data_IF_119808156125
#
_entry.id   IF_119808156125
#
_cell.length_a   1.000
_cell.length_b   1.000
_cell.length_c   1.000
_cell.angle_alpha   90.00
_cell.angle_beta   90.00
_cell.angle_gamma   90.00
#
_symmetry.space_group_name_H-M   'P 1'
#
loop_
_entity.id
_entity.type
_entity.pdbx_description
1 polymer ?
#
# COMPACT_ATOMS: atom_id res chain seq x y z
N UNK A 1 -10.91 30.20 -2.37
CA UNK A 1 -10.36 29.97 -0.39
C UNK A 1 -10.81 28.60 -0.48
N UNK A 2 -12.13 28.20 -0.41
CA UNK A 2 -11.53 26.63 0.01
C UNK A 2 -10.78 25.67 -0.28
N UNK A 3 -10.55 25.77 -1.03
CA UNK A 3 -9.82 24.05 -1.94
C UNK A 3 -8.21 24.85 -1.73
N UNK A 4 -7.67 25.68 -1.05
CA UNK A 4 -6.44 26.06 -0.85
C UNK A 4 -5.98 25.39 0.88
N UNK A 5 -7.03 25.28 1.40
CA UNK A 5 -7.61 25.32 2.69
C UNK A 5 -7.68 23.20 3.01
N UNK A 6 -7.98 23.16 1.72
CA UNK A 6 -7.94 21.67 2.08
C UNK A 6 -7.10 20.99 1.58
N UNK A 7 -6.29 21.27 0.51
CA UNK A 7 -5.16 21.19 -0.47
C UNK A 7 -4.18 20.03 0.52
N UNK A 8 -3.45 21.11 1.69
CA UNK A 8 -2.42 20.14 2.47
C UNK A 8 -3.00 18.47 3.40
N UNK A 9 -4.47 18.67 3.70
CA UNK A 9 -5.24 17.66 4.20
C UNK A 9 -5.43 16.24 2.55
N UNK A 10 -4.98 16.59 1.64
CA UNK A 10 -4.88 15.65 0.61
C UNK A 10 -3.44 14.90 0.81
N UNK A 11 -2.07 15.51 0.84
CA UNK A 11 -1.37 14.84 0.58
C UNK A 11 -1.27 13.57 2.20
N UNK A 12 -1.60 13.97 3.37
CA UNK A 12 -2.06 13.18 4.63
C UNK A 12 -3.04 11.99 4.24
N UNK A 13 -3.80 12.39 3.86
CA UNK A 13 -5.20 11.66 3.33
C UNK A 13 -4.29 10.75 2.77
N UNK A 14 -4.23 10.88 1.73
CA UNK A 14 -3.33 9.91 0.44
C UNK A 14 -2.09 9.29 1.32
N UNK A 15 -1.28 9.51 2.00
CA UNK A 15 -0.34 8.77 2.69
C UNK A 15 -1.30 7.54 3.57
N UNK A 16 -1.91 8.25 4.52
CA UNK A 16 -2.23 7.48 5.16
C UNK A 16 -3.45 6.10 4.60
N UNK A 17 -3.99 6.47 4.15
CA UNK A 17 -4.86 5.65 3.05
C UNK A 17 -4.02 4.44 2.29
N UNK A 18 -2.95 5.01 1.65
CA UNK A 18 -2.04 3.88 1.60
C UNK A 18 -1.27 2.58 2.23
N UNK A 19 -1.38 3.80 3.91
CA UNK A 19 -1.15 2.46 4.62
C UNK A 19 -1.86 1.74 5.11
N UNK A 20 -3.05 2.43 5.56
CA UNK A 20 -4.25 2.17 6.13
C UNK A 20 -4.50 0.53 4.72
N UNK A 21 -4.73 0.83 3.58
CA UNK A 21 -4.65 -0.09 2.73
C UNK A 21 -3.91 -1.38 2.65
N UNK A 22 -2.70 -1.28 2.56
CA UNK A 22 -1.57 -1.94 3.28
C UNK A 22 -1.73 -3.36 4.06
N UNK A 23 -2.34 -2.41 5.24
CA UNK A 23 -2.72 -3.26 6.50
C UNK A 23 -3.86 -3.92 6.62
N UNK A 24 -4.89 -4.25 5.65
CA UNK A 24 -5.94 -5.11 5.30
C UNK A 24 -6.20 -6.24 4.69
N UNK A 25 -6.01 -7.31 4.80
CA UNK A 25 -5.55 -8.19 3.57
C UNK A 25 -7.73 -8.51 3.51
N UNK A 26 -7.64 -9.37 2.45
CA UNK A 26 -9.30 -9.20 1.97
C UNK A 26 -10.29 -9.77 2.75
N UNK A 27 -9.61 -11.11 3.04
CA UNK A 27 -10.09 -11.76 4.53
C UNK A 27 -10.79 -10.84 5.55
N UNK A 28 -9.51 -9.88 5.83
CA UNK A 28 -9.64 -8.89 7.00
C UNK A 28 -10.84 -8.16 6.71
N UNK A 29 -10.97 -7.36 4.90
CA UNK A 29 -12.09 -6.97 4.84
C UNK A 29 -13.50 -7.59 4.89
N UNK A 30 -13.70 -8.45 4.68
CA UNK A 30 -14.90 -9.06 4.66
C UNK A 30 -15.25 -9.29 6.42
N UNK A 31 -14.32 -10.21 7.02
CA UNK A 31 -14.58 -10.07 8.48
C UNK A 31 -14.83 -8.98 9.01
N UNK A 32 -14.31 -7.84 9.10
CA UNK A 32 -14.94 -6.41 9.76
C UNK A 32 -15.71 -5.75 8.73
N UNK A 33 -16.14 -5.90 7.84
CA UNK A 33 -17.52 -5.63 7.09
C UNK A 33 -18.77 -6.11 7.70
N UNK A 34 -18.39 -7.86 8.11
CA UNK A 34 -19.11 -8.47 8.93
C UNK A 34 -19.53 -8.18 10.33
N UNK A 35 -18.51 -7.56 11.00
CA UNK A 35 -18.83 -7.33 12.29
C UNK A 35 -19.37 -6.52 12.31
N UNK A 36 -19.25 -4.92 11.41
CA UNK A 36 -19.97 -3.75 11.24
C UNK A 36 -21.40 -4.42 11.09
N UNK A 37 -22.03 -5.47 10.08
CA UNK A 37 -23.16 -5.50 10.19
C UNK A 37 -23.97 -6.52 11.09
N UNK A 38 -22.98 -7.25 11.83
CA UNK A 38 -23.42 -7.83 13.28
C UNK A 38 -23.46 -7.25 14.09
N UNK A 39 -22.70 -6.16 14.53
CA UNK A 39 -23.16 -4.90 15.42
C UNK A 39 -24.62 -3.66 15.16
N UNK A 40 -24.49 -3.88 14.27
CA UNK A 40 -26.00 -2.53 13.76
C UNK A 40 -27.06 -3.91 13.84
N UNK A 41 -27.07 -4.81 13.94
CA UNK A 41 -28.05 -5.93 13.83
C UNK A 41 -28.44 -6.25 15.61
N UNK A 42 -27.29 -6.12 15.93
CA UNK A 42 -27.21 -6.62 17.48
C UNK A 42 -27.26 -5.83 18.48
N UNK A 43 -27.69 -3.92 17.80
CA UNK A 43 -28.08 -3.18 18.72
C UNK A 43 -29.01 -3.82 19.37
N UNK A 44 -30.14 -4.43 18.51
CA UNK A 44 -31.21 -5.15 19.33
C UNK A 44 -30.95 -6.44 19.95
N UNK A 45 -30.73 -6.25 21.31
CA UNK A 45 -30.04 -6.66 22.08
C UNK A 45 -30.71 -8.66 22.18
N UNK A 46 -32.42 -8.26 21.94
CA UNK A 46 -33.12 -9.94 21.75
C UNK A 46 -32.40 -10.53 20.65
N UNK A 47 -31.48 -10.01 20.12
CA UNK A 47 -30.79 -11.12 19.30
C UNK A 47 -29.99 -11.87 19.28
N UNK A 48 -30.14 -12.61 20.17
CA UNK A 48 -28.34 -13.35 21.39
C UNK A 48 -27.57 -13.93 19.82
N UNK A 49 -27.58 -14.14 18.62
CA UNK A 49 -26.79 -14.44 18.22
C UNK A 49 -26.24 -13.68 17.18
N UNK A 50 -26.74 -12.02 16.84
CA UNK A 50 -26.21 -11.61 15.91
C UNK A 50 -24.94 -10.93 17.05
N UNK A 51 -25.64 -10.90 18.54
CA UNK A 51 -24.59 -9.95 19.38
C UNK A 51 -23.20 -10.92 19.34
N UNK A 52 -23.32 -12.16 19.82
CA UNK A 52 -22.26 -13.59 19.52
C UNK A 52 -21.20 -13.35 18.49
N UNK A 53 -21.89 -13.01 17.39
CA UNK A 53 -21.30 -13.54 16.46
C UNK A 53 -20.59 -12.14 16.19
N UNK A 54 -21.30 -10.34 16.36
CA UNK A 54 -20.40 -9.61 16.68
C UNK A 54 -19.23 -9.85 17.76
N UNK A 55 -19.11 -10.20 18.85
CA UNK A 55 -18.39 -10.23 19.87
C UNK A 55 -17.24 -11.15 19.67
N UNK A 56 -17.54 -12.34 18.85
CA UNK A 56 -16.78 -13.31 18.32
C UNK A 56 -15.77 -12.23 17.09
N UNK A 57 -16.05 -11.71 16.49
CA UNK A 57 -15.71 -11.30 15.17
C UNK A 57 -15.06 -9.88 15.27
N UNK A 58 -15.25 -9.84 16.61
CA UNK A 58 -14.38 -8.65 17.32
C UNK A 58 -12.96 -9.06 18.22
N UNK A 59 -13.19 -10.11 18.71
CA UNK A 59 -11.84 -10.94 19.32
C UNK A 59 -11.24 -11.51 18.26
N UNK A 60 -11.74 -11.85 17.24
CA UNK A 60 -10.76 -12.35 16.12
C UNK A 60 -10.25 -11.13 15.47
N UNK A 61 -10.58 -10.03 15.50
CA UNK A 61 -9.46 -8.70 14.84
C UNK A 61 -8.99 -8.62 15.62
N UNK A 62 -9.48 -8.11 17.21
CA UNK A 62 -8.23 -7.48 18.34
C UNK A 62 -6.60 -8.48 18.33
N UNK A 63 -7.46 -10.26 18.51
CA UNK A 63 -6.42 -11.22 18.87
C UNK A 63 -5.25 -11.06 17.68
N UNK A 64 -5.51 -11.09 16.36
CA UNK A 64 -5.05 -10.91 15.36
C UNK A 64 -4.38 -9.38 14.99
N UNK A 65 -4.62 -8.42 15.77
CA UNK A 65 -3.87 -7.38 15.71
C UNK A 65 -3.03 -7.88 16.75
N UNK A 66 -3.05 -7.85 18.06
CA UNK A 66 -2.03 -8.41 18.95
C UNK A 66 -0.87 -9.59 18.14
N UNK A 67 -0.84 -10.56 17.91
CA UNK A 67 -0.38 -11.05 17.08
C UNK A 67 0.52 -10.43 16.55
N UNK A 68 0.53 -9.49 15.69
CA UNK A 68 1.20 -8.73 14.85
C UNK A 68 2.46 -8.14 15.34
N UNK A 69 2.36 -8.02 16.68
CA UNK A 69 3.65 -6.69 17.42
C UNK A 69 4.31 -8.20 17.77
N UNK A 70 4.00 -9.23 18.26
CA UNK A 70 5.21 -10.46 18.56
C UNK A 70 6.03 -11.45 17.54
N UNK A 71 4.94 -11.31 16.57
CA UNK A 71 5.12 -12.48 15.02
C UNK A 71 5.53 -11.51 14.27
N UNK A 72 7.28 -10.43 14.27
CA UNK A 72 7.86 -9.83 13.10
C UNK A 72 8.69 -11.06 12.81
N UNK A 73 8.99 -10.83 11.05
CA UNK A 73 9.61 -11.36 10.40
C UNK A 73 10.98 -11.15 11.00
N UNK A 74 12.06 -11.97 10.72
CA UNK A 74 13.76 -11.38 10.88
C UNK A 74 14.41 -11.97 9.47
N UNK A 75 14.40 -10.89 8.90
CA UNK A 75 14.45 -10.47 7.41
C UNK A 75 15.57 -9.61 6.98
N UNK A 76 16.22 -9.99 6.10
CA UNK A 76 17.14 -8.50 5.43
C UNK A 76 17.34 -8.45 3.70
N UNK A 77 16.28 -7.03 3.42
CA UNK A 77 16.38 -7.46 1.82
C UNK A 77 17.28 -6.16 0.99
N UNK A 78 17.36 -6.53 -0.26
CA UNK A 78 18.03 -5.78 -0.79
C UNK A 78 17.85 -5.85 -2.29
N UNK A 79 17.33 -4.83 -2.93
CA UNK A 79 16.73 -4.52 -4.37
C UNK A 79 17.59 -4.17 -4.84
N UNK A 80 17.44 -4.64 -6.16
CA UNK A 80 18.46 -4.72 -7.61
C UNK A 80 17.58 -3.98 -8.69
N UNK A 81 17.84 -2.47 -8.59
CA UNK A 81 17.13 -2.16 -10.04
C UNK A 81 17.84 -1.86 -11.24
N UNK A 82 17.37 -1.78 -12.55
CA UNK A 82 18.10 -2.09 -13.54
C UNK A 82 18.95 -0.78 -13.67
N UNK A 83 19.84 -0.60 -14.81
CA UNK A 83 20.45 0.70 -14.94
C UNK A 83 19.56 2.21 -15.27
N UNK A 84 18.53 2.03 -16.23
CA UNK A 84 17.56 2.38 -16.67
C UNK A 84 16.32 1.77 -17.12
N UNK A 85 14.88 2.35 -17.26
CA UNK A 85 14.29 2.31 -17.63
C UNK A 85 13.27 3.23 -18.87
N UNK A 86 12.27 2.95 -19.83
CA UNK A 86 11.70 3.50 -20.62
C UNK A 86 10.79 4.31 -20.37
N UNK A 87 9.90 5.81 -20.75
CA UNK A 87 8.79 6.04 -20.23
C UNK A 87 7.77 5.01 -21.18
N UNK A 88 6.94 3.96 -20.24
CA UNK A 88 5.63 3.17 -20.48
C UNK A 88 6.19 1.97 -21.31
N UNK A 89 7.01 1.93 -20.93
CA UNK A 89 6.95 0.33 -20.97
C UNK A 89 7.22 -0.66 -19.45
N UNK A 90 6.87 -1.31 -19.12
CA UNK A 90 6.79 -2.26 -18.13
C UNK A 90 8.02 -3.15 -17.93
N UNK A 91 8.97 -2.97 -16.81
CA UNK A 91 10.01 -3.72 -16.62
C UNK A 91 9.18 -4.22 -15.14
N UNK A 92 10.53 -5.68 -15.08
CA UNK A 92 10.68 -6.13 -14.06
C UNK A 92 12.09 -5.77 -13.64
N UNK A 93 12.08 -5.90 -11.63
CA UNK A 93 12.91 -5.65 -11.08
C UNK A 93 12.73 -6.70 -9.78
N UNK A 94 14.18 -7.40 -9.34
CA UNK A 94 13.89 -8.33 -8.57
C UNK A 94 14.26 -7.89 -7.12
N UNK A 95 13.66 -8.07 -6.25
CA UNK A 95 14.18 -7.39 -4.18
C UNK A 95 14.98 -9.14 -3.75
N UNK A 96 15.98 -9.56 -3.53
CA UNK A 96 17.00 -10.64 -2.99
C UNK A 96 16.35 -10.19 -0.78
N UNK A 97 15.62 -11.03 -0.83
CA UNK A 97 15.41 -11.40 0.44
C UNK A 97 16.03 -12.44 1.88
N UNK A 98 16.46 -12.02 2.38
CA UNK A 98 17.34 -13.26 3.13
C UNK A 98 16.90 -13.37 4.49
N UNK A 99 16.07 -14.63 5.14
CA UNK A 99 15.62 -14.99 6.76
C UNK A 99 17.34 -15.16 6.80
N UNK A 100 17.34 -14.34 8.30
CA UNK A 100 17.90 -14.46 9.20
C UNK A 100 17.75 -15.14 10.44
N UNK A 101 16.50 -15.11 10.74
CA UNK A 101 15.88 -16.25 11.45
C UNK A 101 15.69 -17.78 11.40
N UNK A 102 15.57 -18.31 12.52
CA UNK A 102 15.21 -19.86 12.58
C UNK A 102 13.92 -20.53 11.97
N UNK A 103 13.06 -19.81 11.93
CA UNK A 103 11.58 -20.30 11.36
C UNK A 103 11.56 -19.81 10.14
N UNK A 104 10.80 -21.35 9.25
CA UNK A 104 10.02 -20.52 7.97
C UNK A 104 9.10 -19.30 7.68
N UNK A 105 9.51 -18.60 6.48
CA UNK A 105 8.96 -17.14 6.87
C UNK A 105 7.98 -17.50 5.17
N UNK A 106 6.81 -17.16 5.70
CA UNK A 106 5.83 -17.60 4.01
C UNK A 106 4.50 -16.37 4.34
N UNK A 107 4.13 -16.44 2.68
CA UNK A 107 2.94 -15.51 2.55
C UNK A 107 3.01 -13.86 2.46
N UNK A 108 4.67 -13.95 2.97
CA UNK A 108 5.14 -12.18 2.71
C UNK A 108 4.48 -11.34 1.60
N UNK A 109 4.64 -10.57 1.23
CA UNK A 109 4.52 -9.54 0.38
C UNK A 109 5.90 -8.40 0.58
N UNK A 110 5.57 -7.80 -0.41
CA UNK A 110 6.78 -6.75 -0.77
C UNK A 110 5.88 -5.86 -1.62
N UNK A 111 6.39 -4.31 -1.55
CA UNK A 111 5.78 -3.16 -2.18
C UNK A 111 6.98 -1.94 -1.49
N UNK A 112 7.67 -1.71 -2.48
CA UNK A 112 7.80 -0.80 -2.89
C UNK A 112 7.81 0.93 -2.78
N UNK A 113 8.47 2.09 -2.11
CA UNK A 113 8.01 2.63 -1.30
C UNK A 113 8.88 3.89 -2.33
N UNK A 114 8.30 4.39 -3.85
CA UNK A 114 8.79 5.47 -4.78
C UNK A 114 8.74 6.44 -3.97
N UNK A 115 9.81 7.69 -3.96
CA UNK A 115 9.38 9.20 -3.27
C UNK A 115 8.33 9.80 -3.50
N UNK A 116 7.09 9.95 -2.93
CA UNK A 116 5.95 10.53 -3.42
C UNK A 116 6.20 12.15 -3.68
N UNK A 117 6.30 12.61 -5.21
CA UNK A 117 6.16 14.31 -5.21
C UNK A 117 4.84 14.96 -5.35
N UNK A 118 4.39 15.28 -4.11
CA UNK A 118 2.71 16.02 -4.13
C UNK A 118 3.20 17.32 -5.11
N UNK A 119 2.34 16.86 -5.76
CA UNK A 119 2.04 18.83 -6.96
C UNK A 119 2.32 19.76 -5.92
N UNK A 120 2.52 21.51 -6.79
CA UNK A 120 2.06 22.23 -5.88
C UNK A 120 0.81 22.72 -6.09
N UNK A 121 0.37 23.39 -5.33
CA UNK A 121 -0.77 24.29 -5.25
C UNK A 121 -0.79 25.00 -6.63
N UNK A 122 -0.46 25.48 -7.28
CA UNK A 122 -0.69 26.21 -8.68
C UNK A 122 -0.48 25.55 -9.75
N UNK A 123 0.19 24.11 -9.65
CA UNK A 123 0.30 23.24 -10.16
C UNK A 123 -1.45 22.01 -10.20
N UNK A 124 -1.98 22.17 -9.00
CA UNK A 124 -3.20 21.72 -9.06
C UNK A 124 -4.52 22.69 -9.42
N UNK A 125 -4.55 23.63 -9.68
CA UNK A 125 -5.31 24.56 -9.88
C UNK A 125 -4.90 24.90 -11.06
N UNK A 126 -4.16 24.56 -11.90
CA UNK A 126 -3.84 25.15 -13.41
C UNK A 126 -4.05 23.55 -14.20
N UNK A 127 -3.77 22.71 -13.92
CA UNK A 127 -3.62 21.13 -14.74
C UNK A 127 -4.36 20.91 -14.30
N UNK A 128 -5.52 19.93 -15.30
CA UNK A 128 -6.82 19.13 -15.51
C UNK A 128 -6.67 17.97 -15.93
N UNK A 129 -7.17 16.88 -14.89
CA UNK A 129 -7.52 15.73 -15.14
C UNK A 129 -8.06 15.24 -16.36
N UNK A 130 -7.15 14.13 -17.15
CA UNK A 130 -8.03 13.47 -18.70
C UNK A 130 -9.32 13.15 -18.75
N UNK A 131 -10.34 13.46 -19.00
CA UNK A 131 -12.08 12.80 -18.56
C UNK A 131 -12.19 13.43 -17.29
N UNK A 132 -11.70 14.67 -16.44
CA UNK A 132 -12.53 15.56 -15.40
C UNK A 132 -13.86 15.43 -15.63
N UNK A 133 -14.25 15.56 -16.95
CA UNK A 133 -16.05 16.12 -17.26
C UNK A 133 -16.51 14.87 -17.13
N UNK A 134 -16.32 14.13 -16.99
CA UNK A 134 -16.72 12.53 -16.70
C UNK A 134 -17.40 11.94 -15.34
N UNK A 135 -16.63 13.34 -14.36
CA UNK A 135 -17.13 13.00 -12.85
C UNK A 135 -18.28 13.77 -12.77
N UNK A 136 -18.63 13.36 -11.49
CA UNK A 136 -19.63 14.01 -10.84
C UNK A 136 -19.36 15.56 -10.05
N UNK A 137 -19.91 16.29 -10.17
CA UNK A 137 -20.31 17.58 -10.17
C UNK A 137 -19.25 18.00 -8.93
N UNK A 138 -19.78 17.12 -7.43
CA UNK A 138 -18.97 17.34 -6.24
C UNK A 138 -17.37 16.91 -6.33
N UNK A 139 -17.36 15.62 -7.45
CA UNK A 139 -16.09 15.18 -7.20
C UNK A 139 -14.65 15.77 -8.35
N UNK A 140 -15.28 17.13 -9.51
CA UNK A 140 -14.57 18.13 -9.95
C UNK A 140 -14.91 18.94 -8.78
N UNK A 141 -15.47 19.57 -8.40
CA UNK A 141 -15.84 20.92 -7.30
C UNK A 141 -14.78 20.58 -6.07
N UNK A 142 -14.62 19.41 -5.49
CA UNK A 142 -13.24 18.81 -4.53
C UNK A 142 -12.05 18.53 -4.78
N UNK A 143 -11.89 17.98 -6.35
CA UNK A 143 -10.53 17.70 -7.29
C UNK A 143 -10.11 16.29 -6.25
N UNK A 144 -10.02 15.86 -5.73
CA UNK A 144 -9.09 14.57 -5.09
C UNK A 144 -8.71 13.82 -6.21
N UNK A 145 -9.74 13.45 -7.15
CA UNK A 145 -9.41 12.53 -8.35
C UNK A 145 -8.16 13.18 -9.00
N UNK A 146 -7.76 14.45 -9.31
CA UNK A 146 -7.29 15.48 -10.07
C UNK A 146 -6.07 15.70 -8.99
N UNK A 147 -6.06 15.32 -7.94
CA UNK A 147 -4.69 15.81 -6.74
C UNK A 147 -4.20 14.15 -6.84
N UNK A 148 -4.97 13.39 -6.88
CA UNK A 148 -4.19 11.62 -6.94
C UNK A 148 -3.61 11.57 -8.53
N UNK A 149 -4.21 12.21 -9.66
CA UNK A 149 -3.60 11.77 -10.74
C UNK A 149 -2.54 12.73 -11.00
N UNK A 150 -2.39 13.87 -10.65
CA UNK A 150 -1.30 14.26 -10.63
C UNK A 150 0.01 14.19 -9.96
N UNK A 151 -0.50 13.44 -8.66
CA UNK A 151 0.65 13.01 -6.96
C UNK A 151 1.23 11.75 -8.24
N UNK A 152 0.53 11.15 -8.70
CA UNK A 152 0.98 9.70 -9.68
C UNK A 152 1.88 10.31 -10.78
N UNK A 153 1.25 11.23 -11.56
CA UNK A 153 2.57 11.59 -12.86
C UNK A 153 3.45 12.35 -12.29
N UNK A 154 3.49 13.17 -11.31
CA UNK A 154 4.62 13.84 -10.51
C UNK A 154 5.49 12.49 -10.11
N UNK A 155 5.13 11.81 -9.56
CA UNK A 155 5.89 10.68 -8.86
C UNK A 155 6.95 9.59 -10.29
N UNK A 156 6.16 9.99 -11.24
CA UNK A 156 7.00 9.01 -12.09
C UNK A 156 6.75 7.76 -12.56
N UNK A 157 6.68 7.05 -11.55
CA UNK A 157 6.43 5.54 -11.39
C UNK A 157 5.39 4.83 -10.81
N UNK A 158 4.59 3.84 -11.14
CA UNK A 158 3.86 3.01 -10.19
C UNK A 158 4.06 1.81 -10.35
N UNK A 159 4.37 1.11 -9.11
CA UNK A 159 4.89 -0.32 -8.55
C UNK A 159 3.68 -1.25 -8.35
N UNK A 160 4.22 -2.37 -8.53
CA UNK A 160 2.92 -3.33 -8.06
C UNK A 160 3.53 -3.94 -6.43
N UNK A 161 2.57 -4.39 -5.88
CA UNK A 161 2.31 -5.29 -4.46
C UNK A 161 3.06 -6.77 -5.22
N UNK A 162 4.50 -7.43 -4.78
CA UNK A 162 4.49 -8.60 -5.12
C UNK A 162 4.56 -9.57 -4.14
N UNK A 163 3.85 -11.25 -4.57
CA UNK A 163 4.39 -12.21 -3.39
C UNK A 163 5.80 -12.41 -3.06
N UNK A 164 6.09 -12.53 -2.43
CA UNK A 164 7.17 -13.36 -1.56
C UNK A 164 7.34 -15.05 -1.26
N UNK A 165 8.15 -15.72 -2.51
CA UNK A 165 8.18 -17.25 -2.65
C UNK A 165 8.57 -17.38 -0.86
N UNK A 166 7.86 -18.60 -0.54
CA UNK A 166 8.38 -19.38 0.98
C UNK A 166 9.99 -19.49 1.21
N UNK A 167 10.40 -18.89 2.27
CA UNK A 167 12.07 -18.69 2.60
C UNK A 167 11.54 -19.95 3.80
N UNK A 168 12.85 -20.37 3.44
CA UNK A 168 13.39 -21.06 4.43
C UNK A 168 14.30 -20.92 5.55
N UNK A 169 14.40 -21.51 6.66
CA UNK A 169 15.17 -20.81 7.74
C UNK A 169 16.91 -20.55 7.33
N UNK A 170 17.13 -19.65 7.32
CA UNK A 170 18.44 -19.22 7.15
C UNK A 170 18.58 -19.29 4.94
N UNK A 171 17.69 -19.22 4.69
CA UNK A 171 17.40 -19.12 3.12
C UNK A 171 17.72 -17.24 2.58
N UNK A 172 17.75 -17.49 0.84
CA UNK A 172 17.35 -16.45 0.46
C UNK A 172 16.62 -16.67 -0.54
N UNK A 173 15.77 -16.02 -1.15
CA UNK A 173 15.02 -16.07 -2.28
C UNK A 173 14.70 -14.29 -2.97
N UNK A 174 14.46 -14.39 -4.33
CA UNK A 174 14.51 -13.39 -4.83
C UNK A 174 12.72 -13.09 -5.61
N UNK A 175 12.38 -11.93 -4.76
CA UNK A 175 10.86 -11.29 -5.23
C UNK A 175 10.79 -10.49 -6.57
N UNK A 176 10.05 -10.74 -7.59
CA UNK A 176 10.13 -9.77 -8.77
C UNK A 176 9.21 -9.13 -8.90
N UNK A 177 9.16 -7.89 -8.91
CA UNK A 177 8.24 -6.60 -8.82
C UNK A 177 8.47 -5.92 -10.44
N UNK A 178 6.83 -5.81 -10.37
CA UNK A 178 6.37 -5.20 -12.02
C UNK A 178 6.59 -3.42 -11.58
N UNK A 179 7.55 -3.02 -12.50
CA UNK A 179 7.02 -1.22 -12.18
C UNK A 179 6.87 -0.85 -13.75
N UNK A 180 5.85 0.57 -13.65
CA UNK A 180 5.48 0.84 -14.94
C UNK A 180 5.81 2.51 -14.89
N UNK A 181 7.11 2.68 -15.42
CA UNK A 181 7.41 4.46 -16.17
C UNK A 181 6.42 5.07 -16.15
N UNK A 182 5.95 6.16 -15.65
CA UNK A 182 4.96 7.20 -16.45
C UNK A 182 5.37 8.32 -16.23
N UNK A 183 6.82 8.41 -16.57
CA UNK A 183 7.66 9.87 -16.56
C UNK A 183 9.07 9.75 -16.90
N UNK A 184 9.68 10.58 -17.56
CA UNK A 184 10.76 10.64 -18.19
C UNK A 184 12.18 11.59 -16.70
N UNK A 185 13.04 11.02 -16.13
CA UNK A 185 13.73 11.92 -15.42
C UNK A 185 14.14 10.43 -14.43
N UNK A 186 14.46 11.14 -12.89
CA UNK A 186 15.20 10.77 -11.92
C UNK A 186 13.48 10.21 -11.01
N UNK A 187 14.20 8.82 -10.61
CA UNK A 187 13.07 8.17 -9.77
C UNK A 187 13.56 7.75 -8.40
N UNK A 188 13.19 8.41 -7.65
CA UNK A 188 13.89 8.07 -6.18
C UNK A 188 13.54 7.19 -5.27
N UNK A 189 13.95 6.12 -5.04
CA UNK A 189 12.80 4.76 -4.01
C UNK A 189 13.67 5.05 -2.40
N UNK A 190 12.77 4.90 -1.67
CA UNK A 190 13.12 5.87 -0.65
C UNK A 190 13.37 4.27 0.21
N UNK A 191 12.46 3.57 0.29
CA UNK A 191 12.29 2.52 0.99
C UNK A 191 12.04 0.66 0.57
N UNK A 192 11.69 -0.29 0.78
CA UNK A 192 10.97 -1.82 0.53
C UNK A 192 9.86 -1.83 1.72
N UNK A 193 8.50 -1.78 1.89
CA UNK A 193 7.53 -2.45 2.80
C UNK A 193 7.94 -3.75 2.73
N UNK A 194 7.90 -4.59 3.88
CA UNK A 194 7.48 -5.86 3.60
C UNK A 194 6.60 -6.55 4.82
N UNK A 195 5.33 -6.73 4.04
CA UNK A 195 3.69 -6.99 4.70
C UNK A 195 4.01 -8.33 4.99
N UNK A 196 3.35 -8.81 6.52
CA UNK A 196 3.40 -9.94 6.88
C UNK A 196 2.30 -10.16 7.56
N UNK A 197 1.51 -11.18 7.54
CA UNK A 197 0.33 -11.92 7.71
C UNK A 197 0.61 -11.69 9.35
N UNK A 198 -0.67 -11.79 9.85
CA UNK A 198 -1.17 -12.28 11.31
C UNK A 198 -1.59 -13.77 11.20
N UNK A 199 -1.82 -14.63 11.98
CA UNK A 199 -1.80 -16.03 12.06
C UNK A 199 -3.15 -16.15 11.29
N UNK A 200 -4.22 -15.61 11.26
CA UNK A 200 -5.35 -15.89 11.00
C UNK A 200 -5.36 -15.21 9.57
N UNK A 201 -4.49 -14.45 8.89
CA UNK A 201 -4.45 -13.95 7.55
C UNK A 201 -5.30 -12.59 7.42
N UNK A 202 -5.70 -11.95 8.59
CA UNK A 202 -6.61 -11.01 8.37
C UNK A 202 -6.15 -9.31 7.92
N UNK A 203 -4.98 -9.34 8.66
CA UNK A 203 -4.22 -8.14 8.42
C UNK A 203 -2.78 -8.01 8.32
N UNK A 204 -2.11 -7.29 7.68
CA UNK A 204 -0.59 -7.19 7.32
C UNK A 204 0.14 -6.16 8.57
N UNK A 205 0.86 -6.40 9.09
CA UNK A 205 2.10 -6.13 9.70
C UNK A 205 2.96 -5.53 8.33
N UNK A 206 3.39 -4.25 9.21
CA UNK A 206 3.90 -3.46 7.97
C UNK A 206 5.64 -3.11 8.83
N UNK A 207 6.80 -4.09 7.87
CA UNK A 207 7.83 -3.74 8.41
C UNK A 207 8.92 -2.78 7.20
N UNK A 208 9.34 -1.46 7.52
CA UNK A 208 9.70 -0.55 6.31
C UNK A 208 11.68 -1.38 6.68
N UNK A 209 12.13 -1.30 5.42
CA UNK A 209 13.61 -1.07 4.75
C UNK A 209 13.88 -0.02 4.34
N UNK A 210 14.73 0.84 4.68
CA UNK A 210 15.66 1.88 4.19
C UNK A 210 16.14 1.38 3.45
N UNK A 211 16.38 1.54 1.89
CA UNK A 211 17.24 1.02 1.05
C UNK A 211 16.84 1.84 0.24
N UNK A 212 17.62 3.21 -0.08
CA UNK A 212 17.84 4.24 -0.74
C UNK A 212 18.29 4.04 -2.02
N UNK A 213 17.70 4.08 -3.31
CA UNK A 213 18.31 4.18 -4.41
C UNK A 213 17.63 4.95 -5.66
N UNK A 214 17.91 5.17 -6.94
CA UNK A 214 17.66 5.68 -8.20
C UNK A 214 17.41 5.02 -9.47
N UNK A 215 16.75 5.12 -9.69
CA UNK A 215 16.44 4.66 -11.63
C UNK A 215 16.57 5.97 -12.27
N UNK A 216 16.91 6.32 -14.07
CA UNK A 216 16.87 6.87 -14.47
C UNK A 216 15.73 6.25 -15.61
N UNK A 217 14.48 7.15 -15.55
CA UNK A 217 13.68 6.90 -16.84
C UNK A 217 14.03 7.68 -18.12
N UNK A 218 14.35 7.02 -19.00
CA UNK A 218 14.32 7.60 -20.27
C UNK A 218 13.43 8.03 -21.41
N UNK A 219 12.79 8.74 -22.29
CA UNK A 219 12.51 9.04 -22.67
C UNK A 219 12.06 8.02 -23.95
N UNK A 220 11.22 7.35 -24.80
CA UNK A 220 10.75 6.59 -25.84
C UNK A 220 11.53 7.07 -27.33
#
# INVERSE_FOLDING_TARGET
MFRRLIYPGYARLTSASRKASRRTSERGGFIRTGAVFSAVIGIDTNLTLAYQLFALLLCMIILSRIALRYQKPQVSLRRRLPRYATVGELFDYQISIANLGDQIEKDLRIVDNPRVITPDYEQFRREREPFEETRTAYDRWIGFHRFMWLQRRSTGISVKQANVPEIHRRGTVEARIEANPLRRGIVYFSSTSLLHPDPLGLNYGILPFPNPESLIILPR
#
